data_IF_533098480315
#
_entry.id   IF_533098480315
#
_cell.length_a   1.000
_cell.length_b   1.000
_cell.length_c   1.000
_cell.angle_alpha   90.00
_cell.angle_beta   90.00
_cell.angle_gamma   90.00
#
_symmetry.space_group_name_H-M   'P 1'
#
loop_
_entity.id
_entity.type
_entity.pdbx_description
1 polymer ?
#
# COMPACT_ATOMS: atom_id res chain seq x y z
N UNK A 1 -5.99 -25.18 7.05
CA UNK A 1 -4.56 -25.29 7.05
C UNK A 1 -4.51 -24.43 5.65
N UNK A 2 -4.67 -25.17 4.08
CA UNK A 2 -4.71 -24.74 3.14
C UNK A 2 -5.17 -23.31 2.87
N UNK A 3 -6.73 -22.98 3.13
CA UNK A 3 -7.54 -21.85 2.79
C UNK A 3 -6.39 -20.84 4.01
N UNK A 4 -5.62 -21.11 4.75
CA UNK A 4 -4.83 -19.72 5.92
C UNK A 4 -3.81 -19.58 4.53
N UNK A 5 -3.02 -20.39 4.96
CA UNK A 5 -1.84 -20.57 3.57
C UNK A 5 -1.70 -19.81 2.49
N UNK A 6 -2.84 -20.42 1.90
CA UNK A 6 -3.10 -19.25 0.15
C UNK A 6 -3.78 -18.01 0.77
N UNK A 7 -4.42 -17.42 1.33
CA UNK A 7 -4.71 -16.08 2.33
C UNK A 7 -3.36 -15.42 2.18
N UNK A 8 -2.41 -15.97 3.48
CA UNK A 8 -1.62 -15.51 3.34
C UNK A 8 -0.81 -15.23 2.52
N UNK A 9 -0.18 -16.33 1.45
CA UNK A 9 0.56 -16.07 0.18
C UNK A 9 -0.26 -14.63 -0.54
N UNK A 10 -1.38 -14.34 -0.81
CA UNK A 10 -2.09 -13.53 -1.37
C UNK A 10 -2.26 -12.22 -0.98
N UNK A 11 -1.76 -12.31 0.55
CA UNK A 11 -1.35 -10.72 1.11
C UNK A 11 -0.25 -10.30 0.79
N UNK A 12 1.04 -11.36 0.97
CA UNK A 12 2.08 -10.92 0.70
C UNK A 12 2.53 -10.71 -0.77
N UNK A 13 2.06 -11.22 -1.46
CA UNK A 13 2.23 -10.87 -2.86
C UNK A 13 1.36 -9.37 -3.19
N UNK A 14 0.46 -8.99 -2.28
CA UNK A 14 -0.16 -7.81 -2.30
C UNK A 14 0.76 -6.82 -1.68
N UNK A 15 1.71 -7.16 -1.00
CA UNK A 15 2.56 -6.02 0.28
C UNK A 15 0.93 -5.67 1.20
N UNK A 16 0.17 -6.66 1.95
CA UNK A 16 -0.51 -5.77 2.76
C UNK A 16 -0.78 -6.87 3.76
N UNK A 17 -1.23 -5.90 4.70
CA UNK A 17 -1.26 -6.89 6.25
C UNK A 17 -3.02 -7.12 6.26
N UNK A 18 -3.44 -8.41 7.17
CA UNK A 18 -4.65 -8.50 7.26
C UNK A 18 -5.62 -7.04 7.68
N UNK A 19 -5.05 -6.22 8.65
CA UNK A 19 -5.64 -5.08 8.86
C UNK A 19 -5.85 -4.25 8.02
N UNK A 20 -5.10 -4.22 6.93
CA UNK A 20 -5.08 -3.07 6.00
C UNK A 20 -5.84 -3.83 5.15
N UNK A 21 -6.02 -4.96 4.88
CA UNK A 21 -6.86 -5.55 3.89
C UNK A 21 -8.20 -5.61 4.05
N UNK A 22 -8.45 -5.72 5.46
CA UNK A 22 -9.98 -5.12 6.58
C UNK A 22 -10.24 -3.53 5.98
N UNK A 23 -9.82 -2.70 6.00
CA UNK A 23 -9.35 -1.65 6.07
C UNK A 23 -10.37 -1.44 4.53
N UNK A 24 -9.47 -1.85 4.07
CA UNK A 24 -9.64 -1.68 2.08
C UNK A 24 -10.91 -2.02 1.74
N UNK A 25 -11.30 -3.67 2.61
CA UNK A 25 -12.44 -3.60 2.01
C UNK A 25 -13.99 -3.09 2.37
N UNK A 26 -13.76 -2.68 3.54
CA UNK A 26 -14.64 -1.31 4.13
C UNK A 26 -14.74 -0.43 3.73
N UNK A 27 -13.43 0.39 2.80
CA UNK A 27 -13.65 1.27 2.13
C UNK A 27 -14.17 0.95 0.92
N UNK A 28 -14.16 -0.35 -0.03
CA UNK A 28 -14.86 -0.52 -1.16
C UNK A 28 -16.48 -0.43 -1.34
N UNK A 29 -16.61 -1.02 -0.19
CA UNK A 29 -18.29 -1.17 0.11
C UNK A 29 -18.62 0.55 0.29
N UNK A 30 -17.88 1.05 1.17
CA UNK A 30 -18.38 2.50 1.74
C UNK A 30 -19.01 3.04 0.00
N UNK A 31 -17.50 3.02 -1.02
CA UNK A 31 -17.63 3.70 -1.84
C UNK A 31 -19.02 2.95 -2.92
N UNK A 32 -18.97 1.59 -2.80
CA UNK A 32 -20.16 0.90 -3.86
C UNK A 32 -21.41 1.57 -3.34
N UNK A 33 -21.89 1.91 -2.00
CA UNK A 33 -22.82 2.57 -1.66
C UNK A 33 -22.75 3.88 -2.14
N UNK A 34 -21.50 4.87 -1.91
CA UNK A 34 -21.91 6.41 -2.83
C UNK A 34 -21.81 6.26 -4.30
N UNK A 35 -21.52 5.39 -4.91
CA UNK A 35 -21.53 5.19 -6.64
C UNK A 35 -23.02 5.09 -6.74
N UNK A 36 -23.73 4.11 -5.79
CA UNK A 36 -24.71 3.89 -6.29
C UNK A 36 -25.85 4.90 -5.70
N UNK A 37 -26.09 5.73 -4.82
CA UNK A 37 -26.44 6.97 -4.43
C UNK A 37 -25.77 8.00 -4.94
N UNK A 38 -25.21 7.84 -6.42
CA UNK A 38 -25.24 9.05 -7.56
C UNK A 38 -24.22 10.06 -6.75
N UNK A 39 -23.51 10.42 -6.02
CA UNK A 39 -22.70 10.97 -5.31
C UNK A 39 -20.87 10.14 -4.78
N UNK A 40 -19.75 9.95 -6.56
CA UNK A 40 -19.28 9.13 -6.25
C UNK A 40 -18.07 10.43 -5.66
N UNK A 41 -17.43 10.25 -4.60
CA UNK A 41 -16.27 11.11 -3.73
C UNK A 41 -14.47 10.55 -4.47
N UNK A 42 -13.92 11.47 -5.36
CA UNK A 42 -12.95 10.98 -5.89
C UNK A 42 -11.76 10.67 -4.91
N UNK A 43 -11.68 11.31 -3.26
CA UNK A 43 -11.31 11.03 -2.18
C UNK A 43 -11.50 10.17 -1.63
N UNK A 44 -12.64 9.37 -1.60
CA UNK A 44 -12.50 7.39 -0.98
C UNK A 44 -12.22 6.78 -2.19
N UNK A 45 -12.19 7.00 -3.19
CA UNK A 45 -11.51 6.33 -4.17
C UNK A 45 -10.35 6.07 -4.38
N UNK A 46 -9.50 7.21 -3.95
CA UNK A 46 -8.35 7.29 -3.76
C UNK A 46 -7.44 6.23 -2.29
N UNK A 47 -8.58 6.53 -1.43
CA UNK A 47 -8.27 5.70 -0.18
C UNK A 47 -7.99 3.96 -0.35
N UNK A 48 -9.46 3.87 -1.39
CA UNK A 48 -9.06 2.55 -1.58
C UNK A 48 -8.27 1.26 -2.54
N UNK A 49 -7.16 2.42 -2.58
CA UNK A 49 -5.80 1.75 -3.49
C UNK A 49 -5.12 1.56 -2.93
N UNK A 50 -4.70 0.20 -2.59
CA UNK A 50 -3.18 0.35 -1.55
C UNK A 50 -2.05 0.48 -2.43
N UNK A 51 -1.50 1.94 -1.55
CA UNK A 51 -0.28 2.14 -1.88
C UNK A 51 1.20 1.50 -1.44
N UNK A 52 1.15 0.71 -0.83
CA UNK A 52 2.12 -0.60 -0.51
C UNK A 52 2.71 -1.42 -1.76
N UNK A 53 1.63 -1.39 -2.19
CA UNK A 53 2.05 -2.04 -3.73
C UNK A 53 3.06 -1.90 -4.30
N UNK A 54 4.12 -2.46 -4.62
CA UNK A 54 5.45 -2.02 -5.32
C UNK A 54 5.04 -1.68 -6.57
N UNK A 55 4.15 -2.35 -7.36
CA UNK A 55 3.79 -2.66 -8.48
C UNK A 55 3.99 -3.75 -9.86
N UNK A 56 4.82 -4.93 -8.86
CA UNK A 56 4.73 -6.31 -9.22
C UNK A 56 5.49 -6.61 -7.52
N UNK A 57 4.43 -8.02 -8.10
CA UNK A 57 4.23 -9.29 -7.55
C UNK A 57 5.58 -9.80 -6.65
N UNK A 58 6.57 -9.92 -7.81
CA UNK A 58 7.56 -10.07 -7.22
C UNK A 58 8.42 -9.29 -6.54
N UNK A 59 8.24 -8.11 -6.67
CA UNK A 59 9.33 -6.91 -5.86
C UNK A 59 8.54 -7.21 -4.34
N UNK A 60 6.95 -7.13 -4.71
CA UNK A 60 6.50 -7.64 -3.22
C UNK A 60 6.96 -9.18 -2.53
N UNK A 61 7.21 -9.25 -2.96
CA UNK A 61 7.73 -11.13 -2.26
C UNK A 61 8.88 -11.17 -2.10
N UNK A 62 9.69 -10.43 -2.77
CA UNK A 62 11.40 -10.07 -2.67
C UNK A 62 11.43 -9.76 -1.32
N UNK A 63 10.29 -8.03 -0.85
CA UNK A 63 10.40 -7.66 0.32
C UNK A 63 10.32 -8.26 2.23
N UNK A 64 9.66 -8.94 1.60
CA UNK A 64 8.67 -10.03 2.59
C UNK A 64 9.95 -11.04 3.23
N UNK A 65 10.12 -11.87 1.98
CA UNK A 65 10.27 -13.24 1.80
C UNK A 65 12.29 -13.14 1.35
N UNK A 66 12.73 -11.81 1.14
CA UNK A 66 14.07 -11.54 0.36
C UNK A 66 14.69 -12.27 -0.86
N UNK A 67 15.50 -11.96 -1.17
CA UNK A 67 16.27 -11.80 -2.56
C UNK A 67 16.32 -13.46 -3.72
N UNK A 68 16.68 -14.77 -2.12
CA UNK A 68 16.93 -15.79 -2.46
C UNK A 68 16.69 -16.83 -2.07
N UNK A 69 16.32 -18.32 -2.80
CA UNK A 69 15.20 -19.11 -2.30
C UNK A 69 16.01 -20.23 -0.87
N UNK A 70 17.27 -19.82 -0.43
CA UNK A 70 17.76 -20.17 0.70
C UNK A 70 17.12 -19.30 1.93
N UNK A 71 17.10 -17.89 1.53
CA UNK A 71 16.11 -17.11 2.70
C UNK A 71 14.57 -17.49 2.27
N UNK A 72 13.76 -18.08 1.45
CA UNK A 72 12.54 -18.56 1.44
C UNK A 72 12.17 -19.99 2.04
N UNK A 73 13.32 -20.52 2.54
CA UNK A 73 13.34 -21.80 3.29
C UNK A 73 14.03 -21.99 4.53
N UNK A 74 14.66 -21.02 5.02
CA UNK A 74 15.15 -20.90 6.74
C UNK A 74 14.97 -20.01 7.48
N UNK A 75 14.70 -20.28 7.88
CA UNK A 75 14.01 -19.10 9.40
C UNK A 75 15.02 -18.10 9.41
N UNK A 76 15.84 -17.60 8.43
CA UNK A 76 17.27 -16.70 8.72
C UNK A 76 16.57 -15.41 8.92
N UNK A 77 17.31 -14.12 9.01
CA UNK A 77 16.95 -12.93 8.93
C UNK A 77 17.48 -12.81 7.01
N UNK A 78 16.83 -11.92 6.44
CA UNK A 78 17.02 -11.74 5.07
C UNK A 78 18.26 -10.98 5.20
N UNK A 79 19.11 -11.06 4.40
CA UNK A 79 19.69 -10.04 3.59
C UNK A 79 19.66 -8.43 3.70
N UNK A 80 18.52 -8.06 3.22
CA UNK A 80 18.32 -6.49 3.33
C UNK A 80 17.90 -6.32 5.01
N UNK A 81 17.38 -6.65 5.75
CA UNK A 81 17.04 -6.86 7.04
C UNK A 81 18.72 -6.78 8.15
N UNK A 82 19.82 -7.38 7.50
CA UNK A 82 20.96 -7.40 7.64
C UNK A 82 21.79 -6.40 7.38
N UNK A 83 21.28 -6.08 6.15
CA UNK A 83 22.01 -4.64 5.72
C UNK A 83 21.91 -3.60 6.23
N UNK A 84 20.30 -2.79 6.33
CA UNK A 84 19.97 -1.79 7.28
C UNK A 84 20.53 -2.13 8.35
N UNK A 85 20.27 -3.04 9.37
CA UNK A 85 21.32 -2.70 10.30
C UNK A 85 22.77 -2.48 10.96
N UNK A 86 23.22 -2.78 9.55
CA UNK A 86 24.37 -2.63 9.45
C UNK A 86 24.98 -1.27 9.08
N UNK A 87 23.90 -0.66 8.31
CA UNK A 87 24.65 0.66 7.63
C UNK A 87 23.90 1.33 8.37
N UNK A 88 23.26 1.33 9.57
CA UNK A 88 22.31 2.29 10.17
C UNK A 88 21.12 2.91 9.99
N UNK A 89 20.51 2.71 8.75
CA UNK A 89 19.06 3.13 8.06
C UNK A 89 18.13 2.71 8.94
N UNK A 90 17.29 3.36 9.28
CA UNK A 90 15.94 3.37 10.04
C UNK A 90 15.09 2.64 8.71
N UNK A 91 15.23 3.00 7.80
CA UNK A 91 14.61 2.53 6.54
C UNK A 91 13.48 1.03 6.58
N UNK A 92 14.70 -0.03 7.43
CA UNK A 92 13.64 -1.39 7.45
C UNK A 92 13.34 -1.49 8.69
N UNK A 93 13.30 -1.09 9.79
CA UNK A 93 12.58 -1.20 11.30
C UNK A 93 11.31 -1.21 11.04
N UNK A 94 10.73 -1.02 9.70
CA UNK A 94 8.77 -1.12 9.92
C UNK A 94 8.27 -0.10 10.22
N UNK A 95 8.74 1.28 10.23
CA UNK A 95 9.32 2.36 10.53
C UNK A 95 8.98 3.07 9.30
N UNK A 96 9.89 2.59 8.00
CA UNK A 96 9.09 3.03 6.68
C UNK A 96 8.74 2.21 5.79
N UNK A 97 8.47 2.32 5.01
CA UNK A 97 8.19 1.32 3.27
C UNK A 97 8.05 1.71 2.16
N UNK A 98 8.69 1.21 1.41
CA UNK A 98 8.90 1.79 0.23
C UNK A 98 7.55 1.50 -0.42
N UNK A 99 7.34 3.04 -1.27
CA UNK A 99 5.74 3.38 -1.89
C UNK A 99 6.46 3.28 -3.25
N UNK A 100 5.29 2.93 -4.19
CA UNK A 100 5.38 2.90 -5.64
C UNK A 100 5.40 4.12 -5.88
N UNK A 101 6.59 4.69 -6.76
CA UNK A 101 7.07 6.21 -7.07
C UNK A 101 6.14 6.45 -8.04
N UNK A 102 5.12 5.98 -8.83
CA UNK A 102 3.97 5.88 -9.85
C UNK A 102 2.95 6.32 -9.38
N UNK A 103 2.43 5.43 -9.06
CA UNK A 103 1.53 5.79 -7.71
C UNK A 103 1.68 7.26 -6.98
N UNK A 104 2.21 7.17 -6.19
CA UNK A 104 2.69 8.14 -5.72
C UNK A 104 2.29 9.82 -6.52
N UNK A 105 3.27 9.76 -7.84
CA UNK A 105 3.22 10.77 -8.65
C UNK A 105 2.05 10.90 -8.83
N UNK A 106 0.96 10.03 -8.88
CA UNK A 106 -0.15 10.37 -9.43
C UNK A 106 -1.00 11.17 -8.66
N UNK A 107 -1.39 10.30 -7.25
CA UNK A 107 -1.97 10.94 -6.02
C UNK A 107 -1.55 11.71 -6.22
N UNK A 108 -0.42 12.71 -5.89
CA UNK A 108 0.42 13.82 -5.89
C UNK A 108 -0.23 15.25 -6.95
N UNK A 109 -0.13 14.05 -8.35
CA UNK A 109 -0.93 15.23 -9.29
C UNK A 109 -2.47 16.06 -9.18
N UNK A 110 -3.46 14.31 -8.55
CA UNK A 110 -4.40 14.75 -8.34
C UNK A 110 -4.88 15.57 -7.17
N UNK A 111 -4.10 15.33 -6.40
CA UNK A 111 -4.05 16.78 -4.87
C UNK A 111 -4.26 18.08 -5.11
N UNK A 112 -3.09 18.04 -6.18
CA UNK A 112 -2.69 19.25 -6.58
C UNK A 112 -3.18 19.67 -7.96
N UNK A 113 -3.69 19.35 -8.63
CA UNK A 113 -5.41 19.40 -9.51
C UNK A 113 -6.37 19.81 -8.60
N UNK A 114 -7.01 19.04 -7.65
CA UNK A 114 -8.38 19.23 -6.63
C UNK A 114 -7.77 20.68 -5.86
N UNK A 115 -6.83 20.90 -5.57
CA UNK A 115 -6.48 22.13 -4.98
C UNK A 115 -6.62 23.46 -5.80
N UNK A 116 -6.16 23.44 -7.07
CA UNK A 116 -6.64 24.16 -8.11
C UNK A 116 -7.77 24.74 -8.59
N UNK A 117 -8.43 23.27 -9.08
CA UNK A 117 -9.94 23.28 -9.33
C UNK A 117 -11.18 24.01 -8.10
N UNK A 118 -10.57 23.34 -7.30
CA UNK A 118 -11.47 24.25 -5.91
C UNK A 118 -11.34 25.73 -5.75
N UNK A 119 -12.14 26.23 -6.60
CA UNK A 119 -11.72 27.65 -5.92
C UNK A 119 -11.65 27.71 -4.43
N UNK A 120 -11.31 28.99 -3.90
CA UNK A 120 -11.32 29.25 -2.74
C UNK A 120 -12.69 29.76 -2.59
N UNK A 121 -13.24 28.98 -1.78
CA UNK A 121 -14.66 29.69 -1.50
C UNK A 121 -14.37 31.44 -0.64
N UNK A 122 -14.65 32.54 -1.52
CA UNK A 122 -14.15 33.51 -1.43
C UNK A 122 -15.93 34.32 -0.53
N UNK A 123 -16.27 33.55 0.54
CA UNK A 123 -17.24 33.61 1.70
C UNK A 123 -16.81 33.73 2.76
N UNK A 124 -15.87 35.10 2.95
CA UNK A 124 -15.51 35.14 4.36
C UNK A 124 -15.52 37.19 3.76
N UNK A 125 -16.62 37.30 4.19
CA UNK A 125 -17.05 39.13 4.36
C UNK A 125 -18.48 38.71 5.14
#
# INVERSE_FOLDING_TARGET
>A
MIAFTWYSIYLVVNNMTIIESSALRAHREELEILHDSGHPDPMLASRAVNIFDLGSKRRNWDSVMGSTWMEWLFPITTYRQRSSIANGSYDDQGLYFPVDKKLKRDIQLQNRLLTRLTPRSSMDV
#
